data_IF_564889429479
#
_entry.id   IF_564889429479
#
_cell.length_a   1.000
_cell.length_b   1.000
_cell.length_c   1.000
_cell.angle_alpha   90.00
_cell.angle_beta   90.00
_cell.angle_gamma   90.00
#
_symmetry.space_group_name_H-M   'P 1'
#
loop_
_entity.id
_entity.type
_entity.pdbx_description
1 polymer ?
#
# COMPACT_ATOMS: atom_id res chain seq x y z
N UNK A 1 -17.48 21.08 -7.20
CA UNK A 1 -16.71 20.29 -7.68
C UNK A 1 -16.78 19.02 -6.42
N UNK A 2 -16.59 17.81 -7.08
CA UNK A 2 -16.13 16.39 -7.14
C UNK A 2 -15.37 16.30 -6.16
N UNK A 3 -16.31 15.75 -5.41
CA UNK A 3 -15.41 15.30 -3.57
C UNK A 3 -14.69 14.70 -3.86
N UNK A 4 -13.29 14.58 -3.39
CA UNK A 4 -12.01 13.04 -3.57
C UNK A 4 -12.03 12.84 -1.82
N UNK A 5 -11.72 11.36 -2.51
CA UNK A 5 -11.36 10.70 -1.03
C UNK A 5 -9.80 10.70 -0.68
N UNK A 6 -9.66 10.68 0.18
CA UNK A 6 -8.29 11.23 0.85
C UNK A 6 -8.17 10.08 2.31
N UNK A 7 -9.43 9.59 2.70
CA UNK A 7 -8.70 8.31 3.71
C UNK A 7 -9.11 7.08 2.93
N UNK A 8 -8.88 6.03 2.93
CA UNK A 8 -8.89 4.53 2.28
C UNK A 8 -8.69 3.62 3.62
N UNK A 9 -9.42 2.81 3.77
CA UNK A 9 -9.66 1.67 4.85
C UNK A 9 -10.39 0.27 4.29
N UNK A 10 -9.36 -0.56 4.31
CA UNK A 10 -9.46 -2.05 3.70
C UNK A 10 -8.83 -3.15 4.41
N UNK A 11 -9.73 -4.29 4.48
CA UNK A 11 -8.97 -5.38 4.80
C UNK A 11 -9.57 -6.81 3.94
N UNK A 12 -9.04 -8.14 4.44
CA UNK A 12 -9.06 -9.53 4.05
C UNK A 12 -8.02 -10.23 4.46
N UNK A 13 -8.83 -11.13 4.93
CA UNK A 13 -8.16 -12.24 5.42
C UNK A 13 -7.21 -12.02 6.49
N UNK A 14 -5.71 -11.80 6.88
CA UNK A 14 -5.62 -11.06 8.30
C UNK A 14 -4.68 -9.85 7.74
N UNK A 15 -4.93 -9.58 6.73
CA UNK A 15 -4.06 -7.75 5.77
C UNK A 15 -5.03 -7.18 6.14
N UNK A 16 -4.82 -5.93 6.53
CA UNK A 16 -5.71 -4.19 6.75
C UNK A 16 -4.72 -3.31 6.17
N UNK A 17 -5.08 -2.89 5.92
CA UNK A 17 -4.27 -0.92 5.25
C UNK A 17 -5.18 0.22 5.69
N UNK A 18 -4.54 0.92 5.66
CA UNK A 18 -5.24 2.45 6.42
C UNK A 18 -4.57 3.42 5.25
N UNK A 19 -4.76 3.78 4.79
CA UNK A 19 -4.12 4.91 3.71
C UNK A 19 -4.48 6.21 3.63
N UNK A 20 -4.12 7.29 4.36
CA UNK A 20 -4.29 8.83 3.71
C UNK A 20 -3.53 9.38 3.01
N UNK A 21 -3.88 10.41 2.03
CA UNK A 21 -3.31 10.79 1.29
C UNK A 21 -2.56 12.06 1.75
N UNK A 22 -3.39 12.26 3.10
CA UNK A 22 -3.10 13.33 3.77
C UNK A 22 -3.47 13.61 5.39
N UNK A 23 -2.43 13.41 6.01
CA UNK A 23 -2.54 13.65 7.65
C UNK A 23 -2.74 14.53 8.10
N UNK A 24 -3.28 14.35 9.94
CA UNK A 24 -3.11 15.86 10.50
C UNK A 24 -1.89 16.32 10.76
N UNK A 25 -0.64 15.85 10.30
CA UNK A 25 0.58 16.43 9.82
C UNK A 25 0.67 17.04 8.91
N UNK A 26 -0.42 17.21 7.77
CA UNK A 26 -0.30 17.35 6.68
C UNK A 26 0.61 16.58 5.40
N UNK A 27 0.98 15.34 6.03
CA UNK A 27 2.07 14.36 5.37
C UNK A 27 0.34 12.95 5.13
N UNK A 28 1.31 12.40 3.68
CA UNK A 28 0.51 11.08 4.13
C UNK A 28 0.82 9.98 4.94
N UNK A 29 -0.18 8.87 5.40
CA UNK A 29 0.21 7.96 6.10
C UNK A 29 -0.35 6.75 5.94
N UNK A 30 0.52 5.68 5.83
CA UNK A 30 -0.04 3.98 5.70
C UNK A 30 0.36 3.03 6.87
N UNK A 31 -0.39 2.97 7.35
CA UNK A 31 -0.41 1.87 7.86
C UNK A 31 -0.99 0.17 7.52
N UNK A 32 0.17 -0.56 7.40
CA UNK A 32 -0.27 -2.05 6.87
C UNK A 32 -0.54 -2.87 8.60
N UNK A 33 -1.28 -4.07 8.06
CA UNK A 33 -0.99 -4.87 9.15
C UNK A 33 -1.36 -6.11 8.50
N UNK A 34 -0.84 -7.63 8.65
CA UNK A 34 -1.08 -8.76 7.89
C UNK A 34 -0.62 -9.80 9.54
N UNK A 35 -0.47 -11.28 9.41
CA UNK A 35 -0.71 -12.47 10.39
C UNK A 35 1.08 -11.81 11.21
N UNK A 36 1.96 -11.08 10.52
CA UNK A 36 3.50 -11.18 10.75
C UNK A 36 3.78 -9.64 11.17
N UNK A 37 3.11 -8.73 10.36
CA UNK A 37 3.98 -7.23 10.63
C UNK A 37 2.59 -5.96 11.14
N UNK A 38 3.48 -5.49 11.16
CA UNK A 38 2.27 -4.70 12.46
C UNK A 38 3.05 -2.65 11.63
N UNK A 39 3.49 -2.18 10.71
CA UNK A 39 4.09 -1.36 9.66
C UNK A 39 3.32 -0.14 10.00
N UNK A 40 3.97 0.97 9.92
CA UNK A 40 3.46 2.25 9.87
C UNK A 40 4.05 3.28 9.09
N UNK A 41 4.02 3.34 7.89
CA UNK A 41 5.10 4.72 7.07
C UNK A 41 4.44 6.09 6.94
N UNK A 42 5.21 6.83 6.81
CA UNK A 42 4.67 8.81 6.84
C UNK A 42 5.37 9.17 6.06
N UNK A 43 4.91 10.45 5.01
CA UNK A 43 6.22 10.79 4.24
C UNK A 43 6.77 10.39 3.16
N UNK A 44 8.21 10.50 3.08
CA UNK A 44 9.24 9.71 2.19
C UNK A 44 9.17 8.21 2.03
N UNK A 45 8.58 7.72 3.27
CA UNK A 45 8.51 6.41 3.29
C UNK A 45 7.24 5.89 2.76
N UNK A 46 6.32 6.68 1.97
CA UNK A 46 5.48 6.15 1.26
C UNK A 46 5.85 6.76 -0.40
N UNK A 47 6.12 5.97 -1.44
CA UNK A 47 6.30 5.59 -2.53
C UNK A 47 5.01 5.64 -2.98
N UNK A 48 4.24 6.58 -4.61
CA UNK A 48 3.29 6.57 -5.06
C UNK A 48 3.52 6.82 -6.42
N UNK A 49 2.61 5.75 -7.33
CA UNK A 49 2.93 5.52 -8.77
C UNK A 49 1.92 6.04 -9.44
N UNK A 50 1.68 6.58 -10.40
CA UNK A 50 0.21 6.65 -10.66
C UNK A 50 0.39 5.77 -12.16
N UNK A 51 -0.58 4.78 -12.75
CA UNK A 51 -0.76 3.84 -13.36
C UNK A 51 -1.72 3.34 -14.33
N UNK A 52 -2.12 2.62 -14.70
CA UNK A 52 -3.72 2.44 -15.72
C UNK A 52 -4.41 1.71 -14.96
N UNK A 53 -3.98 0.92 -13.62
CA UNK A 53 -4.38 -0.05 -13.03
C UNK A 53 -5.34 0.90 -11.27
N UNK A 54 -5.03 2.39 -11.75
CA UNK A 54 -5.13 3.64 -10.75
C UNK A 54 -3.64 4.07 -10.01
N UNK A 55 -3.96 4.00 -8.50
CA UNK A 55 -2.16 4.59 -8.17
C UNK A 55 -1.51 3.52 -7.02
N UNK A 56 -0.23 2.90 -8.04
CA UNK A 56 -0.05 2.39 -6.66
C UNK A 56 0.98 3.34 -5.37
N UNK A 57 0.53 2.67 -4.59
CA UNK A 57 1.15 2.80 -3.16
C UNK A 57 1.55 1.85 -2.34
N UNK A 58 2.91 2.36 -2.07
CA UNK A 58 4.20 1.34 -1.86
C UNK A 58 4.70 1.73 -0.36
N UNK A 59 4.83 0.72 0.67
CA UNK A 59 5.69 0.85 1.80
C UNK A 59 6.87 -0.03 2.06
N UNK A 60 7.94 0.10 2.47
CA UNK A 60 8.22 -1.14 2.84
C UNK A 60 8.23 -1.52 4.38
N UNK A 61 7.92 -2.73 4.19
CA UNK A 61 7.35 -3.45 5.62
C UNK A 61 8.39 -4.43 6.39
N UNK A 62 9.83 -4.96 6.07
CA UNK A 62 10.99 -5.22 6.25
C UNK A 62 12.02 -4.92 5.47
N UNK A 63 13.37 -4.61 6.13
CA UNK A 63 14.34 -4.01 5.33
C UNK A 63 15.87 -4.85 6.02
N UNK A 64 16.11 -5.71 5.45
CA UNK A 64 17.59 -6.49 6.13
C UNK A 64 18.51 -5.71 5.08
N UNK A 65 19.19 -5.36 6.20
CA UNK A 65 20.85 -4.94 5.44
C UNK A 65 21.16 -6.03 4.73
N UNK A 66 21.66 -6.05 3.31
CA UNK A 66 22.26 -7.07 2.43
C UNK A 66 21.40 -8.77 2.49
N UNK A 67 20.46 -8.03 2.98
CA UNK A 67 19.43 -9.74 3.18
C UNK A 67 18.19 -9.04 2.03
N UNK A 68 17.39 -10.52 1.96
CA UNK A 68 15.81 -10.03 1.33
C UNK A 68 14.79 -8.65 1.74
N UNK A 69 14.34 -8.03 0.64
CA UNK A 69 13.29 -6.84 1.33
C UNK A 69 12.02 -7.54 1.26
N UNK A 70 10.92 -6.67 2.06
CA UNK A 70 9.46 -6.66 1.94
C UNK A 70 8.80 -4.85 2.02
N UNK A 71 7.97 -5.45 0.57
CA UNK A 71 7.19 -4.26 0.37
C UNK A 71 5.90 -4.64 0.80
N UNK A 72 5.21 -3.62 0.85
CA UNK A 72 3.68 -3.61 0.50
C UNK A 72 3.23 -2.63 -0.55
N UNK A 73 2.15 -2.75 -1.20
CA UNK A 73 2.11 -2.49 -2.23
C UNK A 73 -0.08 -2.09 -2.71
N UNK A 74 -0.59 -1.18 -2.14
CA UNK A 74 -2.13 -1.15 -2.10
C UNK A 74 -1.92 -0.66 -3.48
N UNK A 75 -2.94 -1.69 -4.59
CA UNK A 75 -3.12 -0.77 -5.59
C UNK A 75 -4.49 -0.79 -5.61
N UNK A 76 -4.37 0.55 -5.81
CA UNK A 76 -5.66 2.24 -5.79
C UNK A 76 -6.28 2.88 -6.30
N UNK A 77 -7.90 2.14 -7.26
CA UNK A 77 -8.28 2.13 -8.37
C UNK A 77 -8.75 3.72 -7.79
N UNK A 78 -9.19 4.10 -8.76
CA UNK A 78 -10.10 5.60 -9.02
C UNK A 78 -11.22 5.88 -8.43
N UNK A 79 -11.65 6.17 -7.33
CA UNK A 79 -12.84 5.96 -6.81
C UNK A 79 -13.48 8.11 -6.98
N UNK A 80 -14.79 7.45 -7.57
CA UNK A 80 -15.14 8.81 -7.99
C UNK A 80 -16.61 8.79 -6.40
N UNK A 81 -16.71 9.61 -5.68
CA UNK A 81 -17.63 9.71 -4.46
C UNK A 81 -18.83 10.33 -5.05
N UNK A 82 -18.79 10.90 -6.16
CA UNK A 82 -20.29 11.82 -6.12
C UNK A 82 -20.80 12.66 -5.51
N UNK A 83 -22.18 12.89 -4.55
CA UNK A 83 -22.17 13.55 -4.01
C UNK A 83 -22.12 12.94 -2.20
N UNK A 84 -21.61 11.72 -2.65
CA UNK A 84 -21.32 10.95 -1.07
C UNK A 84 -20.24 11.01 -0.29
N UNK A 85 -20.41 10.95 1.04
CA UNK A 85 -18.68 11.33 1.42
C UNK A 85 -17.89 10.00 1.44
N UNK A 86 -18.62 8.93 1.22
CA UNK A 86 -17.80 7.48 1.09
C UNK A 86 -18.59 6.33 -0.02
N UNK A 87 -17.45 5.74 -0.34
CA UNK A 87 -17.93 4.81 -1.71
C UNK A 87 -17.15 3.31 -1.22
N UNK A 88 -18.07 2.06 -1.45
CA UNK A 88 -17.44 1.09 -0.91
C UNK A 88 -16.25 0.50 -2.33
N UNK A 89 -15.09 -0.38 -1.93
CA UNK A 89 -13.84 -0.40 -2.55
C UNK A 89 -13.73 -1.95 -2.44
N UNK A 90 -13.58 -2.20 -3.59
CA UNK A 90 -12.83 -3.70 -3.85
C UNK A 90 -11.10 -3.64 -4.41
N UNK A 91 -10.22 -3.95 -4.01
CA UNK A 91 -8.84 -4.02 -4.63
C UNK A 91 -8.16 -5.17 -4.06
N UNK A 92 -6.69 -4.92 -4.43
CA UNK A 92 -5.27 -5.71 -3.66
C UNK A 92 -4.11 -5.42 -3.44
N UNK A 93 -4.14 -5.97 -2.26
CA UNK A 93 -2.76 -5.63 -1.88
C UNK A 93 -1.63 -6.66 -2.24
N UNK A 94 -0.77 -6.07 -2.42
CA UNK A 94 0.56 -6.57 -3.27
C UNK A 94 1.80 -7.20 -2.24
N UNK A 95 2.34 -7.84 -1.79
CA UNK A 95 3.52 -8.10 -0.93
C UNK A 95 4.10 -9.12 -1.61
N UNK A 96 5.18 -7.72 -1.73
CA UNK A 96 6.75 -8.19 -2.72
C UNK A 96 7.97 -8.44 -1.78
N UNK A 97 8.18 -9.58 -2.29
CA UNK A 97 9.88 -10.59 -1.03
C UNK A 97 10.58 -10.21 -2.43
N UNK A 98 11.66 -9.27 -2.73
CA UNK A 98 12.74 -9.31 -3.25
C UNK A 98 13.90 -9.76 -2.70
N UNK A 99 14.38 -10.83 -3.16
CA UNK A 99 15.75 -11.51 -2.86
C UNK A 99 16.82 -10.96 -3.22
N UNK A 100 18.10 -10.53 -2.10
CA UNK A 100 18.97 -10.01 -2.70
C UNK A 100 20.48 -10.92 -1.53
N UNK A 101 21.59 -10.56 -2.14
CA UNK A 101 22.22 -11.17 -0.93
C UNK A 101 23.26 -10.39 -0.83
N UNK A 102 24.52 -10.62 0.11
CA UNK A 102 25.83 -9.65 0.41
C UNK A 102 26.77 -9.22 -1.24
N UNK A 103 26.68 -10.36 -2.23
CA UNK A 103 27.63 -10.03 -3.59
C UNK A 103 26.53 -9.40 -4.21
N UNK A 104 25.19 -8.94 -4.41
CA UNK A 104 24.43 -8.21 -4.91
C UNK A 104 23.15 -9.30 -5.77
N UNK A 105 21.91 -8.43 -6.36
CA UNK A 105 21.29 -9.37 -6.72
C UNK A 105 21.77 -9.74 -8.05
N UNK A 106 22.36 -9.57 -9.02
CA UNK A 106 23.26 -10.36 -10.07
C UNK A 106 23.63 -11.79 -9.33
N UNK A 107 24.01 -11.88 -8.38
CA UNK A 107 24.51 -13.56 -8.09
C UNK A 107 23.16 -14.29 -7.49
N UNK A 108 22.18 -13.99 -7.52
CA UNK A 108 20.55 -14.15 -7.57
C UNK A 108 20.14 -15.05 -8.87
N UNK A 109 20.12 -16.62 -8.40
CA UNK A 109 19.80 -17.07 -9.82
C UNK A 109 17.91 -17.11 -10.16
N UNK A 110 17.70 -16.79 -11.26
CA UNK A 110 16.19 -16.88 -11.38
C UNK A 110 15.11 -15.95 -10.94
N UNK A 111 14.18 -16.09 -10.48
CA UNK A 111 13.04 -14.87 -10.37
C UNK A 111 13.37 -14.32 -8.70
N UNK A 112 13.82 -13.08 -9.01
CA UNK A 112 14.32 -12.30 -7.67
C UNK A 112 12.97 -12.48 -6.58
N UNK A 113 11.82 -11.58 -7.59
CA UNK A 113 10.86 -10.60 -6.86
C UNK A 113 9.48 -11.67 -6.81
N UNK A 114 8.85 -12.43 -5.52
CA UNK A 114 7.89 -13.17 -4.97
C UNK A 114 6.70 -12.29 -4.75
N UNK A 115 5.53 -12.44 -5.61
CA UNK A 115 4.73 -12.03 -5.07
C UNK A 115 3.32 -12.51 -4.38
N UNK A 116 2.81 -12.01 -3.60
CA UNK A 116 1.47 -12.35 -2.89
C UNK A 116 0.31 -11.49 -2.83
N UNK A 117 -0.36 -11.83 -3.22
CA UNK A 117 -1.27 -10.91 -4.01
C UNK A 117 -2.76 -11.17 -2.54
N UNK A 118 -2.97 -10.00 -1.91
CA UNK A 118 -5.05 -10.22 -1.20
C UNK A 118 -6.09 -9.49 -1.50
N UNK A 119 -6.65 -10.11 -1.35
CA UNK A 119 -7.96 -9.18 -1.84
C UNK A 119 -8.26 -8.65 -0.96
N UNK A 120 -8.51 -7.17 -0.99
CA UNK A 120 -8.89 -6.65 0.48
C UNK A 120 -10.42 -5.55 -0.41
N UNK A 121 -11.52 -5.96 0.87
CA UNK A 121 -12.32 -4.92 0.78
C UNK A 121 -13.11 -3.89 1.82
N UNK A 122 -13.65 -2.41 1.55
CA UNK A 122 -13.62 -1.53 2.30
C UNK A 122 -13.96 0.09 1.97
N UNK A 123 -13.44 0.87 2.28
CA UNK A 123 -13.83 2.48 1.49
C UNK A 123 -12.97 3.50 1.61
N UNK A 124 -13.60 4.16 0.17
CA UNK A 124 -12.81 5.35 0.12
C UNK A 124 -13.96 6.47 0.81
N UNK A 125 -13.15 7.49 1.83
CA UNK A 125 -13.76 8.27 2.52
C UNK A 125 -13.20 9.68 2.02
N UNK A 126 -13.98 10.58 2.31
CA UNK A 126 -13.56 12.06 2.36
C UNK A 126 -13.50 12.85 3.31
N UNK A 127 -12.35 13.29 4.21
CA UNK A 127 -12.82 13.23 5.86
C UNK A 127 -11.65 14.50 5.79
N UNK A 128 -12.41 15.69 6.95
CA UNK A 128 -11.42 16.73 7.20
C UNK A 128 -10.36 16.40 8.61
N UNK A 129 -8.99 16.70 7.52
CA UNK A 129 -8.11 16.42 8.72
C UNK A 129 -7.89 17.59 9.59
#
# INVERSE_FOLDING_TARGET
MARKANLFEVAGGATSVTYATTGIAGQPSFHFRDADHDVNAEGTGIRTKKTELGTLVTIDVDIVADGPSTTATLVLPTVNLGDQTEQKLRTLVIITITADTIGGPGLVVGQLQRYKSVTVRGTAKSVAF
#
